data_IF_790048453773
#
_entry.id   IF_790048453773
#
_cell.length_a   1.000
_cell.length_b   1.000
_cell.length_c   1.000
_cell.angle_alpha   90.00
_cell.angle_beta   90.00
_cell.angle_gamma   90.00
#
_symmetry.space_group_name_H-M   'P 1'
#
loop_
_entity.id
_entity.type
_entity.pdbx_description
1 polymer ?
#
# COMPACT_ATOMS: atom_id res chain seq x y z
N UNK A 1 -94.91 82.28 -27.95
CA UNK A 1 -93.43 82.23 -28.61
C UNK A 1 -92.51 82.10 -27.87
N UNK A 2 -91.88 83.06 -26.76
CA UNK A 2 -90.49 83.85 -26.60
C UNK A 2 -90.64 82.44 -25.32
N UNK A 3 -91.44 82.26 -24.50
CA UNK A 3 -91.29 81.33 -23.61
C UNK A 3 -90.97 79.87 -23.79
N UNK A 4 -91.32 79.32 -25.08
CA UNK A 4 -91.05 78.15 -25.34
C UNK A 4 -89.59 77.65 -25.91
N UNK A 5 -89.15 78.77 -26.43
CA UNK A 5 -87.43 79.27 -26.98
C UNK A 5 -86.92 79.31 -25.94
N UNK A 6 -87.38 80.07 -24.66
CA UNK A 6 -86.54 79.81 -23.78
C UNK A 6 -86.51 78.61 -22.84
N UNK A 7 -87.57 78.00 -22.98
CA UNK A 7 -87.49 76.51 -22.42
C UNK A 7 -86.29 75.25 -23.49
N UNK A 8 -86.31 75.94 -24.16
CA UNK A 8 -85.87 74.75 -25.55
C UNK A 8 -84.65 74.93 -25.12
N UNK A 9 -84.11 76.38 -25.01
CA UNK A 9 -82.99 76.36 -24.88
C UNK A 9 -82.41 76.73 -23.18
N UNK A 10 -83.39 75.82 -21.99
CA UNK A 10 -82.81 75.65 -20.68
C UNK A 10 -82.95 74.25 -20.92
N UNK A 11 -83.32 72.93 -21.33
CA UNK A 11 -82.89 71.71 -21.62
C UNK A 11 -81.61 71.17 -22.02
N UNK A 12 -80.43 71.87 -22.68
CA UNK A 12 -79.18 71.53 -22.67
C UNK A 12 -78.47 71.19 -21.07
N UNK A 13 -78.96 72.90 -20.34
CA UNK A 13 -78.23 72.98 -19.34
C UNK A 13 -79.38 71.60 -18.16
N UNK A 14 -80.17 71.35 -18.27
CA UNK A 14 -80.43 70.47 -17.63
C UNK A 14 -79.91 69.01 -17.63
N UNK A 15 -79.75 69.03 -19.13
CA UNK A 15 -79.19 67.37 -19.42
C UNK A 15 -77.57 67.68 -18.52
N UNK A 16 -76.83 68.68 -18.60
CA UNK A 16 -75.89 68.61 -18.34
C UNK A 16 -75.75 68.59 -16.69
N UNK A 17 -76.98 69.19 -15.89
CA UNK A 17 -76.69 69.44 -14.49
C UNK A 17 -77.16 67.56 -13.97
N UNK A 18 -78.25 67.18 -14.75
CA UNK A 18 -78.26 65.74 -14.24
C UNK A 18 -77.15 64.53 -15.01
N UNK A 19 -76.27 64.55 -15.64
CA UNK A 19 -75.29 63.92 -15.66
C UNK A 19 -73.59 64.56 -15.24
N UNK A 20 -73.80 65.60 -14.78
CA UNK A 20 -72.87 66.00 -13.81
C UNK A 20 -73.59 65.56 -12.33
N UNK A 21 -74.59 65.48 -12.01
CA UNK A 21 -75.29 64.82 -11.13
C UNK A 21 -74.87 63.08 -10.95
N UNK A 22 -74.99 62.96 -11.79
CA UNK A 22 -74.51 60.90 -11.75
C UNK A 22 -73.05 60.64 -11.70
N UNK A 23 -72.26 61.67 -12.50
CA UNK A 23 -70.69 61.49 -12.24
C UNK A 23 -70.36 62.01 -10.56
N UNK A 24 -71.29 62.99 -9.72
CA UNK A 24 -70.80 63.45 -8.73
C UNK A 24 -71.10 61.91 -7.94
N UNK A 25 -72.06 61.18 -7.99
CA UNK A 25 -73.06 59.76 -7.39
C UNK A 25 -71.53 58.75 -7.79
N UNK A 26 -71.45 58.97 -9.00
CA UNK A 26 -70.34 57.54 -9.33
C UNK A 26 -68.55 57.73 -8.95
N UNK A 27 -68.28 59.03 -8.91
CA UNK A 27 -66.86 59.62 -8.09
C UNK A 27 -66.89 59.54 -6.86
N UNK A 28 -68.33 59.62 -5.77
CA UNK A 28 -68.55 58.75 -4.24
C UNK A 28 -68.12 57.37 -4.59
N UNK A 29 -68.83 56.91 -5.21
CA UNK A 29 -68.95 55.50 -4.96
C UNK A 29 -67.53 54.70 -5.42
N UNK A 30 -66.90 55.52 -6.72
CA UNK A 30 -65.42 55.29 -6.38
C UNK A 30 -64.55 55.85 -5.39
N UNK A 31 -64.89 56.50 -4.91
CA UNK A 31 -63.90 56.98 -3.47
C UNK A 31 -64.57 56.39 -2.35
N UNK A 32 -65.33 55.26 -2.40
CA UNK A 32 -65.73 54.59 -1.56
C UNK A 32 -65.31 52.94 -1.23
N UNK A 33 -65.00 52.77 -2.76
CA UNK A 33 -64.31 51.11 -3.34
C UNK A 33 -63.06 51.72 -3.12
N UNK A 34 -62.07 52.49 -3.51
CA UNK A 34 -61.08 52.88 -3.18
C UNK A 34 -60.59 53.08 -1.80
N UNK A 35 -61.70 53.41 -0.68
CA UNK A 35 -60.75 53.77 0.44
C UNK A 35 -61.43 52.47 1.22
N UNK A 36 -62.35 51.08 0.66
CA UNK A 36 -62.37 50.05 0.60
C UNK A 36 -60.89 48.86 0.72
N UNK A 37 -60.80 49.54 -0.94
CA UNK A 37 -59.48 48.90 -1.07
C UNK A 37 -57.92 49.42 -0.66
N UNK A 38 -58.10 49.94 0.31
CA UNK A 38 -56.59 50.72 0.70
C UNK A 38 -56.61 50.09 2.15
N UNK A 39 -58.16 49.90 3.15
CA UNK A 39 -58.51 49.46 4.09
C UNK A 39 -58.00 47.38 3.82
N UNK A 40 -58.50 47.32 2.88
CA UNK A 40 -58.05 45.49 2.48
C UNK A 40 -56.16 45.51 2.71
N UNK A 41 -55.56 46.45 1.92
CA UNK A 41 -54.56 46.72 1.80
C UNK A 41 -53.35 46.88 3.05
N UNK A 42 -54.24 47.37 4.01
CA UNK A 42 -53.38 47.79 5.18
C UNK A 42 -53.17 46.14 6.10
N UNK A 43 -55.15 46.05 6.04
CA UNK A 43 -55.20 44.58 6.73
C UNK A 43 -54.05 43.82 6.43
N UNK A 44 -54.41 43.24 4.68
CA UNK A 44 -53.12 42.13 4.08
C UNK A 44 -51.46 42.70 4.90
N UNK A 45 -51.08 43.97 4.44
CA UNK A 45 -49.47 44.42 4.92
C UNK A 45 -49.01 43.91 6.05
N UNK A 46 -50.33 44.26 7.29
CA UNK A 46 -50.17 44.28 8.75
C UNK A 46 -50.26 42.54 8.94
N UNK A 47 -50.65 41.64 8.43
CA UNK A 47 -50.91 40.41 8.63
C UNK A 47 -49.65 39.99 8.02
N UNK A 48 -49.33 40.34 6.20
CA UNK A 48 -47.83 39.96 6.60
C UNK A 48 -46.98 40.32 7.15
N UNK A 49 -46.68 41.67 7.75
CA UNK A 49 -45.87 42.03 8.73
C UNK A 49 -45.96 41.23 10.35
N UNK A 50 -47.32 40.53 10.55
CA UNK A 50 -47.02 39.82 11.92
C UNK A 50 -46.51 38.43 11.61
N UNK A 51 -46.81 38.05 10.30
CA UNK A 51 -46.28 36.84 10.04
C UNK A 51 -44.84 36.09 9.40
N UNK A 52 -44.42 38.18 9.51
CA UNK A 52 -43.10 38.01 9.04
C UNK A 52 -41.77 37.34 10.40
N UNK A 53 -41.90 37.40 11.27
CA UNK A 53 -41.30 36.66 12.52
C UNK A 53 -40.96 35.51 12.15
N UNK A 54 -42.75 35.02 12.22
CA UNK A 54 -42.48 33.29 12.26
C UNK A 54 -41.81 32.67 10.56
N UNK A 55 -41.83 33.33 9.96
CA UNK A 55 -41.17 32.54 8.39
C UNK A 55 -39.83 33.29 8.25
N UNK A 56 -39.01 33.89 9.34
CA UNK A 56 -38.00 34.30 9.49
C UNK A 56 -36.86 33.18 10.95
N UNK A 57 -38.21 32.47 11.59
CA UNK A 57 -37.83 31.61 12.64
C UNK A 57 -37.92 30.29 11.68
N UNK A 58 -38.67 30.06 11.38
CA UNK A 58 -38.29 28.51 9.66
C UNK A 58 -37.51 28.73 8.97
N UNK A 59 -37.28 29.78 8.48
CA UNK A 59 -36.01 29.99 7.69
C UNK A 59 -34.57 29.57 8.36
N UNK A 60 -34.42 30.19 9.73
CA UNK A 60 -33.44 29.83 10.45
C UNK A 60 -33.01 28.37 11.11
N UNK A 61 -34.51 27.65 11.27
CA UNK A 61 -34.92 26.25 11.41
C UNK A 61 -33.93 25.04 10.53
N UNK A 62 -34.57 25.94 9.11
CA UNK A 62 -34.43 24.97 7.52
C UNK A 62 -32.80 25.40 7.30
N UNK A 63 -31.94 26.24 7.82
CA UNK A 63 -30.41 26.69 7.98
C UNK A 63 -29.82 25.86 9.40
N UNK A 64 -30.31 25.73 10.34
CA UNK A 64 -29.94 24.44 11.13
C UNK A 64 -29.82 23.28 10.65
N UNK A 65 -31.23 22.98 10.26
CA UNK A 65 -31.50 21.72 9.43
C UNK A 65 -30.41 21.19 8.74
N UNK A 66 -30.46 22.25 8.07
CA UNK A 66 -29.28 21.87 6.32
C UNK A 66 -27.49 21.81 7.69
N UNK A 67 -27.66 22.41 8.35
CA UNK A 67 -25.87 22.56 8.95
C UNK A 67 -25.67 20.97 9.85
N UNK A 68 -27.01 21.05 10.17
CA UNK A 68 -26.77 19.86 10.82
C UNK A 68 -27.00 18.04 10.21
N UNK A 69 -27.50 18.87 9.07
CA UNK A 69 -27.47 17.44 7.87
C UNK A 69 -25.93 17.31 7.02
N UNK A 70 -25.51 18.36 6.93
CA UNK A 70 -23.75 18.79 6.55
C UNK A 70 -23.05 17.84 7.44
N UNK A 71 -23.43 18.08 9.11
CA UNK A 71 -22.49 17.41 10.11
C UNK A 71 -23.26 15.94 9.84
N UNK A 72 -23.81 15.24 9.82
CA UNK A 72 -24.07 14.06 10.13
C UNK A 72 -23.67 13.71 8.68
N UNK A 73 -23.50 13.74 7.82
CA UNK A 73 -23.07 13.75 6.10
C UNK A 73 -21.50 13.76 6.28
N UNK A 74 -20.98 14.64 6.83
CA UNK A 74 -19.32 14.28 7.75
C UNK A 74 -19.00 13.11 8.22
N UNK A 75 -20.06 13.22 9.32
CA UNK A 75 -19.61 11.44 10.64
C UNK A 75 -20.05 10.28 10.02
N UNK A 76 -20.72 10.09 9.35
CA UNK A 76 -20.76 9.21 8.11
C UNK A 76 -19.87 8.90 7.26
N UNK A 77 -19.20 9.87 6.69
CA UNK A 77 -18.04 9.91 6.00
C UNK A 77 -17.09 8.93 6.65
N UNK A 78 -16.94 9.69 7.84
CA UNK A 78 -15.46 9.03 9.01
C UNK A 78 -16.11 7.90 9.41
N UNK A 79 -17.08 7.69 9.54
CA UNK A 79 -17.47 5.91 9.90
C UNK A 79 -17.12 5.27 9.06
N UNK A 80 -17.87 5.73 7.89
CA UNK A 80 -17.22 4.79 7.01
C UNK A 80 -15.69 4.49 6.34
N UNK A 81 -14.93 5.71 6.32
CA UNK A 81 -13.56 5.35 6.25
C UNK A 81 -12.67 4.77 7.49
N UNK A 82 -13.80 5.04 8.93
CA UNK A 82 -12.96 3.92 10.00
C UNK A 82 -13.68 2.36 9.54
N UNK A 83 -14.67 1.87 9.36
CA UNK A 83 -14.86 0.89 8.96
C UNK A 83 -14.00 0.02 8.14
N UNK A 84 -13.77 0.68 6.90
CA UNK A 84 -12.69 0.62 5.71
C UNK A 84 -11.51 -0.28 6.37
N UNK A 85 -10.75 1.14 7.92
CA UNK A 85 -10.06 0.72 8.21
C UNK A 85 -9.95 -0.16 9.32
N UNK A 86 -10.55 -0.58 9.76
CA UNK A 86 -10.85 -1.83 11.31
C UNK A 86 -11.02 -3.07 10.17
N UNK A 87 -11.75 -3.09 8.85
CA UNK A 87 -11.41 -4.16 8.06
C UNK A 87 -9.79 -4.22 7.77
N UNK A 88 -9.56 -3.48 6.70
CA UNK A 88 -7.84 -3.63 6.77
C UNK A 88 -6.93 -4.10 7.55
N UNK A 89 -7.39 -3.80 9.21
CA UNK A 89 -6.11 -4.37 10.22
C UNK A 89 -6.80 -5.34 10.08
N UNK A 90 -8.12 -6.02 10.38
CA UNK A 90 -8.30 -7.34 10.69
C UNK A 90 -7.45 -8.56 9.39
N UNK A 91 -7.89 -7.92 8.31
CA UNK A 91 -6.52 -8.69 7.36
C UNK A 91 -5.19 -8.82 7.43
N UNK A 92 -4.81 -7.66 7.64
CA UNK A 92 -2.92 -7.51 8.08
C UNK A 92 -3.11 -8.61 9.30
N UNK A 93 -3.69 -8.03 10.25
CA UNK A 93 -3.68 -9.17 11.53
C UNK A 93 -3.82 -11.11 11.06
N UNK A 94 -4.68 -11.03 10.10
CA UNK A 94 -4.72 -12.65 9.91
C UNK A 94 -3.37 -12.71 8.85
N UNK A 95 -3.27 -12.17 7.74
CA UNK A 95 -1.71 -12.19 7.39
C UNK A 95 -0.54 -12.09 8.60
N UNK A 96 -0.16 -11.33 9.89
CA UNK A 96 0.49 -11.47 10.42
C UNK A 96 0.77 -13.02 11.05
N UNK A 97 -0.83 -13.74 11.48
CA UNK A 97 -1.05 -15.10 11.95
C UNK A 97 -0.15 -15.61 11.08
N UNK A 98 -1.10 -16.01 9.81
CA UNK A 98 0.12 -16.46 8.87
C UNK A 98 0.95 -16.93 8.31
N UNK A 99 2.07 -15.70 8.50
CA UNK A 99 3.57 -15.50 8.55
C UNK A 99 3.72 -16.10 9.88
N UNK A 100 3.34 -15.45 10.78
CA UNK A 100 4.12 -16.27 12.19
C UNK A 100 3.88 -17.75 12.03
N UNK A 101 2.84 -18.75 11.45
CA UNK A 101 2.40 -19.71 11.59
C UNK A 101 3.81 -20.60 10.04
N UNK A 102 4.06 -19.38 9.23
CA UNK A 102 4.87 -19.96 8.04
C UNK A 102 6.58 -20.21 8.56
N UNK A 103 6.73 -18.72 9.63
CA UNK A 103 8.22 -18.80 10.63
C UNK A 103 8.13 -19.68 11.77
N UNK A 104 7.31 -20.41 11.81
CA UNK A 104 7.34 -21.50 12.75
C UNK A 104 7.71 -22.94 12.23
N UNK A 105 7.14 -22.85 10.81
CA UNK A 105 6.93 -24.09 10.12
C UNK A 105 8.36 -24.46 9.65
N UNK A 106 9.30 -23.27 8.72
CA UNK A 106 10.33 -22.81 8.41
C UNK A 106 11.34 -23.33 9.71
N UNK A 107 10.96 -23.23 11.13
CA UNK A 107 12.29 -22.98 11.73
C UNK A 107 12.31 -24.53 12.37
N UNK A 108 11.14 -25.22 12.20
CA UNK A 108 10.89 -26.81 12.77
C UNK A 108 11.74 -27.35 11.26
N UNK A 109 11.46 -27.11 9.77
CA UNK A 109 12.07 -27.69 9.26
C UNK A 109 13.56 -27.50 8.81
N UNK A 110 14.04 -26.01 9.21
CA UNK A 110 15.52 -25.75 9.72
C UNK A 110 16.43 -26.73 10.78
N UNK A 111 15.91 -26.97 11.73
CA UNK A 111 16.01 -27.78 13.01
C UNK A 111 16.06 -29.09 12.62
N UNK A 112 15.06 -29.48 11.69
CA UNK A 112 15.33 -30.87 11.03
C UNK A 112 16.63 -31.41 9.81
N UNK A 113 16.62 -30.11 9.19
CA UNK A 113 17.76 -30.22 8.27
C UNK A 113 19.13 -30.31 8.95
N UNK A 114 19.60 -29.14 9.99
CA UNK A 114 20.49 -29.33 11.33
C UNK A 114 20.76 -30.90 11.81
N UNK A 115 19.59 -31.24 12.40
CA UNK A 115 20.21 -32.80 12.69
C UNK A 115 20.50 -34.10 11.52
N UNK A 116 20.10 -33.55 10.41
CA UNK A 116 20.22 -34.74 9.22
C UNK A 116 21.65 -34.16 8.84
N UNK A 117 22.07 -33.11 8.77
CA UNK A 117 23.42 -32.67 8.92
C UNK A 117 24.21 -32.90 9.76
N UNK A 118 24.00 -33.03 11.10
CA UNK A 118 24.85 -33.31 12.20
C UNK A 118 24.80 -34.94 11.82
N UNK A 119 24.08 -35.62 11.31
CA UNK A 119 24.22 -36.78 11.37
C UNK A 119 25.08 -37.59 10.09
N UNK A 120 24.88 -36.65 8.88
CA UNK A 120 25.95 -36.68 7.98
C UNK A 120 27.62 -36.34 8.07
N UNK A 121 27.62 -35.44 8.98
CA UNK A 121 28.72 -35.03 9.48
C UNK A 121 29.31 -36.18 10.26
N UNK A 122 28.62 -36.93 11.02
CA UNK A 122 29.05 -37.77 11.87
C UNK A 122 29.64 -38.79 11.01
N UNK A 123 28.70 -39.34 9.92
CA UNK A 123 29.24 -40.45 9.12
C UNK A 123 30.72 -40.42 8.63
N UNK A 124 30.66 -39.24 8.45
CA UNK A 124 31.52 -38.78 7.45
C UNK A 124 32.82 -38.84 8.41
N UNK A 125 32.61 -38.14 9.30
CA UNK A 125 33.93 -38.21 10.44
C UNK A 125 34.48 -39.40 10.90
N UNK A 126 33.34 -40.73 10.66
CA UNK A 126 33.24 -41.81 11.25
C UNK A 126 34.15 -43.15 10.26
N UNK A 127 33.36 -43.03 8.86
CA UNK A 127 34.31 -43.17 7.33
C UNK A 127 35.60 -42.93 7.34
N UNK A 128 36.28 -41.11 7.34
CA UNK A 128 37.33 -40.66 7.45
C UNK A 128 38.42 -42.08 9.05
N UNK A 129 37.58 -41.84 10.07
CA UNK A 129 38.41 -42.58 11.00
C UNK A 129 38.69 -44.17 10.68
N UNK A 130 37.76 -44.53 9.89
CA UNK A 130 38.00 -46.31 9.29
C UNK A 130 38.88 -46.09 7.89
N UNK A 131 39.38 -44.81 7.35
CA UNK A 131 40.40 -44.77 6.30
C UNK A 131 41.48 -44.59 6.79
N UNK A 132 41.78 -43.61 8.22
CA UNK A 132 42.93 -43.31 8.84
C UNK A 132 43.50 -44.98 9.27
N UNK A 133 42.47 -45.61 10.06
CA UNK A 133 42.65 -46.90 10.67
C UNK A 133 43.26 -47.82 9.42
N UNK A 134 42.27 -48.26 8.46
CA UNK A 134 43.13 -48.58 7.35
C UNK A 134 44.23 -48.53 7.12
N UNK A 135 44.55 -46.97 6.77
CA UNK A 135 46.23 -46.90 5.69
C UNK A 135 47.55 -46.94 6.82
N UNK A 136 46.67 -46.55 8.64
CA UNK A 136 48.03 -47.20 9.81
C UNK A 136 48.27 -48.88 9.54
N UNK A 137 46.72 -49.52 9.35
CA UNK A 137 46.92 -50.84 9.53
C UNK A 137 47.94 -51.34 8.50
N UNK A 138 47.63 -50.91 6.89
CA UNK A 138 48.61 -50.93 5.09
C UNK A 138 50.01 -50.76 5.59
N UNK A 139 50.47 -49.16 6.76
CA UNK A 139 51.86 -48.88 6.93
C UNK A 139 52.33 -49.69 8.05
N UNK A 140 51.85 -50.15 9.02
CA UNK A 140 52.33 -51.10 9.90
C UNK A 140 52.62 -52.35 8.99
N UNK A 141 51.43 -53.10 7.97
CA UNK A 141 52.09 -54.25 7.14
C UNK A 141 52.82 -54.44 6.12
N UNK A 142 53.58 -53.05 5.51
CA UNK A 142 54.44 -52.40 4.68
C UNK A 142 55.32 -52.53 5.58
N UNK A 143 55.87 -51.60 6.81
CA UNK A 143 57.11 -52.17 8.13
C UNK A 143 57.39 -53.36 7.91
N UNK A 144 56.46 -54.13 8.31
CA UNK A 144 56.56 -55.79 8.92
C UNK A 144 56.99 -56.15 7.05
N UNK A 145 56.35 -56.06 5.89
CA UNK A 145 57.22 -56.50 4.90
C UNK A 145 58.93 -56.30 4.36
N UNK A 146 59.28 -54.75 4.63
CA UNK A 146 60.42 -53.91 4.54
C UNK A 146 61.31 -54.70 5.63
N UNK A 147 60.80 -55.11 7.02
CA UNK A 147 61.64 -55.47 8.02
C UNK A 147 61.86 -57.14 7.96
N UNK A 148 61.12 -58.02 7.20
CA UNK A 148 61.08 -59.22 6.78
C UNK A 148 62.23 -59.01 5.84
N UNK A 149 62.06 -57.76 4.54
CA UNK A 149 63.13 -57.70 3.52
C UNK A 149 64.26 -57.81 3.90
N UNK A 150 64.37 -57.02 4.92
CA UNK A 150 66.11 -56.33 5.05
C UNK A 150 66.48 -57.58 6.62
N UNK A 151 66.03 -58.13 7.23
CA UNK A 151 65.72 -59.72 7.59
C UNK A 151 66.05 -61.08 6.81
N UNK A 152 66.13 -60.68 5.78
CA UNK A 152 66.48 -61.69 4.59
C UNK A 152 67.73 -61.58 3.76
N UNK A 153 67.79 -60.20 3.36
CA UNK A 153 68.78 -59.54 3.07
C UNK A 153 70.36 -59.28 4.18
N UNK A 154 69.83 -59.33 5.55
CA UNK A 154 70.99 -59.78 6.41
C UNK A 154 71.51 -61.30 6.78
N UNK A 155 69.97 -62.16 6.17
CA UNK A 155 70.39 -63.53 6.35
C UNK A 155 71.27 -63.90 5.06
N UNK A 156 71.17 -63.47 4.08
CA UNK A 156 71.63 -63.77 2.96
C UNK A 156 73.36 -63.11 2.90
N UNK A 157 73.40 -62.43 3.78
CA UNK A 157 75.15 -61.11 3.91
C UNK A 157 75.75 -61.78 5.08
N UNK A 158 74.87 -62.55 6.20
CA UNK A 158 74.99 -62.14 7.65
C UNK A 158 75.28 -63.55 8.05
N UNK A 159 76.37 -64.55 7.63
CA UNK A 159 77.14 -65.47 8.07
C UNK A 159 78.12 -65.25 8.94
N UNK A 160 78.26 -64.50 10.22
CA UNK A 160 79.53 -64.57 11.28
C UNK A 160 78.58 -63.57 12.53
N UNK A 161 78.57 -64.56 14.02
CA UNK A 161 79.05 -64.25 14.95
C UNK A 161 77.72 -63.36 15.90
N UNK A 162 77.16 -64.94 16.60
CA UNK A 162 77.39 -65.37 17.99
C UNK A 162 76.78 -63.84 19.02
N UNK A 163 76.09 -63.98 20.02
CA UNK A 163 75.58 -64.01 21.03
C UNK A 163 75.82 -63.12 22.19
N UNK A 164 74.96 -63.09 22.88
CA UNK A 164 74.70 -62.99 24.41
C UNK A 164 73.61 -62.01 24.93
N UNK A 165 72.27 -62.58 25.80
CA UNK A 165 71.87 -62.49 26.96
C UNK A 165 71.61 -61.25 27.87
N UNK A 166 70.26 -61.26 28.27
CA UNK A 166 69.93 -61.38 29.71
C UNK A 166 68.80 -60.33 29.98
N UNK A 167 67.26 -60.52 30.15
CA UNK A 167 66.52 -60.59 31.23
C UNK A 167 66.51 -59.26 32.04
N UNK A 168 65.60 -58.35 32.60
CA UNK A 168 64.21 -59.33 33.35
C UNK A 168 63.29 -58.40 34.14
N UNK A 169 62.33 -58.75 33.91
CA UNK A 169 61.15 -58.24 35.20
C UNK A 169 60.49 -56.81 35.14
N UNK A 170 59.14 -56.83 35.52
CA UNK A 170 57.91 -56.92 35.85
C UNK A 170 56.95 -55.67 36.06
N UNK A 171 55.75 -56.19 36.21
CA UNK A 171 54.53 -55.65 37.45
C UNK A 171 53.59 -54.89 36.15
N UNK A 172 52.24 -54.92 35.84
CA UNK A 172 51.11 -55.05 36.77
C UNK A 172 50.10 -53.94 37.41
N UNK A 173 49.09 -53.65 37.34
CA UNK A 173 48.24 -53.19 37.82
C UNK A 173 46.62 -53.34 36.93
N UNK A 174 45.81 -54.03 37.46
CA UNK A 174 44.23 -53.32 37.35
C UNK A 174 43.89 -52.44 37.86
N UNK A 175 42.79 -51.85 37.41
CA UNK A 175 41.54 -52.09 37.76
C UNK A 175 39.92 -51.19 37.30
N UNK A 176 39.06 -51.85 37.16
CA UNK A 176 37.75 -51.61 37.37
C UNK A 176 36.70 -49.87 36.75
N UNK A 177 35.66 -50.47 36.06
CA UNK A 177 34.33 -50.04 36.55
C UNK A 177 33.36 -50.04 35.36
N UNK A 178 32.37 -50.66 35.61
CA UNK A 178 30.85 -50.49 35.44
C UNK A 178 29.89 -51.16 34.21
N UNK A 179 29.36 -52.43 34.66
CA UNK A 179 28.73 -53.23 33.91
C UNK A 179 27.40 -52.18 33.36
N UNK A 180 26.50 -52.51 32.66
CA UNK A 180 24.87 -52.33 33.19
C UNK A 180 24.03 -53.14 31.55
N UNK A 181 23.30 -53.83 31.67
CA UNK A 181 22.82 -54.60 30.75
C UNK A 181 21.87 -53.82 30.21
N UNK A 182 21.65 -54.32 28.81
CA UNK A 182 20.05 -54.49 28.54
C UNK A 182 20.10 -55.34 27.44
N UNK A 183 18.94 -55.59 26.91
CA UNK A 183 18.81 -57.23 25.93
C UNK A 183 17.99 -57.04 24.86
N UNK A 184 17.48 -57.81 23.82
CA UNK A 184 17.41 -57.15 22.30
C UNK A 184 16.24 -56.60 21.86
N UNK A 185 16.11 -55.95 20.97
CA UNK A 185 15.39 -55.92 19.69
C UNK A 185 15.62 -56.04 18.24
N UNK A 186 14.85 -57.36 17.62
CA UNK A 186 15.50 -57.60 16.36
C UNK A 186 13.82 -57.28 15.74
N UNK A 187 14.22 -55.96 14.71
CA UNK A 187 12.78 -55.97 13.62
C UNK A 187 14.11 -56.07 11.66
N UNK A 188 13.33 -56.69 11.24
CA UNK A 188 13.70 -56.81 9.66
C UNK A 188 13.32 -55.18 9.01
N UNK A 189 13.87 -55.03 8.00
CA UNK A 189 13.90 -54.53 6.68
C UNK A 189 15.11 -53.86 6.00
N UNK A 190 15.91 -54.66 5.10
CA UNK A 190 15.84 -55.03 3.67
C UNK A 190 16.23 -54.00 3.55
N UNK A 191 16.77 -53.47 2.30
CA UNK A 191 18.00 -52.72 1.10
C UNK A 191 19.35 -52.53 1.03
N UNK A 192 19.96 -53.77 0.61
CA UNK A 192 20.23 -53.86 -1.18
C UNK A 192 20.93 -51.98 -1.63
N UNK A 193 22.11 -51.66 -1.26
CA UNK A 193 23.51 -52.50 -2.52
C UNK A 193 24.44 -52.10 -2.53
N UNK A 194 25.34 -52.62 -2.08
CA UNK A 194 26.77 -52.29 -2.02
C UNK A 194 27.06 -51.78 -3.16
N UNK A 195 27.63 -50.66 -3.37
CA UNK A 195 28.21 -50.35 -4.72
C UNK A 195 29.77 -51.43 -4.53
N UNK A 196 31.14 -51.50 -5.05
CA UNK A 196 32.47 -51.70 -5.17
C UNK A 196 32.56 -53.28 -4.64
N UNK A 197 33.19 -54.05 -5.53
CA UNK A 197 34.97 -53.92 -6.30
C UNK A 197 35.41 -54.17 -6.95
N UNK A 198 36.22 -53.59 -7.82
CA UNK A 198 37.31 -53.96 -8.67
C UNK A 198 38.34 -54.33 -7.45
N UNK A 199 38.79 -56.05 -7.95
CA UNK A 199 40.40 -56.44 -7.87
C UNK A 199 40.84 -57.12 -9.04
N UNK A 200 41.59 -56.31 -9.49
CA UNK A 200 42.37 -57.09 -10.68
C UNK A 200 43.86 -57.70 -9.21
N UNK A 201 44.02 -59.37 -9.22
CA UNK A 201 45.35 -59.88 -9.20
C UNK A 201 45.46 -61.14 -9.92
N UNK A 202 46.55 -60.44 -10.87
CA UNK A 202 47.37 -61.76 -11.32
C UNK A 202 48.59 -62.32 -10.37
N UNK A 203 48.43 -63.73 -10.22
CA UNK A 203 49.41 -64.09 -9.74
C UNK A 203 49.44 -65.93 -10.13
N UNK A 204 50.48 -65.65 -11.47
CA UNK A 204 51.01 -67.13 -11.27
C UNK A 204 51.44 -67.94 -9.71
N UNK A 205 51.05 -69.22 -10.18
CA UNK A 205 52.16 -70.20 -9.48
C UNK A 205 51.78 -72.02 -10.36
N UNK A 206 52.91 -72.09 -11.41
CA UNK A 206 53.49 -73.49 -11.67
C UNK A 206 52.89 -74.41 -10.60
N UNK A 207 52.73 -76.05 -11.37
CA UNK A 207 53.61 -76.59 -11.23
C UNK A 207 53.17 -78.24 -12.09
N UNK A 208 53.73 -78.62 -12.83
CA UNK A 208 54.58 -79.97 -12.93
C UNK A 208 53.95 -80.96 -13.01
N UNK A 209 53.14 -81.90 -13.93
CA UNK A 209 53.98 -83.10 -14.44
C UNK A 209 53.39 -84.06 -15.68
N UNK A 210 54.12 -84.57 -16.13
CA UNK A 210 54.64 -85.76 -16.62
C UNK A 210 53.13 -86.43 -17.75
N UNK A 211 53.27 -86.73 -19.07
CA UNK A 211 53.86 -87.75 -19.71
C UNK A 211 52.28 -88.89 -19.83
N UNK A 212 51.62 -89.24 -20.73
CA UNK A 212 51.31 -89.83 -21.64
C UNK A 212 51.04 -90.18 -22.64
N UNK A 213 50.93 -90.77 -24.18
CA UNK A 213 50.20 -90.95 -25.01
C UNK A 213 49.07 -91.16 -25.01
N UNK A 214 47.88 -90.71 -25.34
CA UNK A 214 46.94 -91.36 -25.96
C UNK A 214 46.13 -90.63 -27.32
N UNK A 215 45.27 -91.13 -28.05
CA UNK A 215 45.17 -90.60 -29.61
C UNK A 215 44.46 -89.02 -29.95
N UNK A 216 44.56 -88.33 -30.85
CA UNK A 216 44.00 -87.11 -30.89
C UNK A 216 43.22 -87.63 -31.45
N UNK A 217 41.83 -86.97 -30.79
CA UNK A 217 40.47 -87.34 -31.22
C UNK A 217 39.88 -85.84 -31.25
N UNK A 218 39.90 -85.65 -32.72
CA UNK A 218 39.62 -83.92 -33.20
C UNK A 218 38.30 -83.47 -33.01
N UNK A 219 37.86 -84.64 -32.79
CA UNK A 219 36.35 -83.60 -32.47
C UNK A 219 35.69 -83.65 -31.21
N UNK A 220 36.83 -83.29 -29.96
CA UNK A 220 36.49 -82.73 -28.44
C UNK A 220 37.60 -81.31 -29.19
N UNK A 221 38.65 -81.63 -29.52
CA UNK A 221 39.20 -80.11 -30.41
C UNK A 221 38.16 -78.72 -30.87
N UNK A 222 37.15 -79.57 -31.40
CA UNK A 222 36.22 -78.46 -32.54
C UNK A 222 35.25 -78.01 -31.20
N UNK A 223 34.91 -79.27 -30.83
CA UNK A 223 33.88 -78.56 -29.54
C UNK A 223 34.37 -77.63 -28.51
N UNK A 224 35.42 -78.08 -27.60
CA UNK A 224 36.19 -76.58 -27.37
C UNK A 224 36.53 -75.65 -27.95
N UNK A 225 37.08 -75.67 -29.29
CA UNK A 225 37.42 -74.11 -30.15
C UNK A 225 35.66 -73.85 -29.82
N UNK A 226 34.26 -74.46 -30.18
CA UNK A 226 33.19 -73.69 -30.33
C UNK A 226 32.70 -73.79 -29.03
N UNK A 227 32.90 -74.03 -28.02
CA UNK A 227 32.54 -73.57 -26.49
C UNK A 227 33.46 -72.48 -25.84
N UNK A 228 35.11 -72.03 -26.59
CA UNK A 228 35.54 -70.59 -26.44
C UNK A 228 34.70 -69.42 -27.35
N UNK A 229 34.56 -70.10 -28.62
CA UNK A 229 34.10 -69.01 -29.61
C UNK A 229 32.63 -68.69 -28.48
N UNK A 230 31.46 -69.44 -28.44
CA UNK A 230 30.44 -69.10 -27.85
C UNK A 230 30.79 -68.25 -26.60
N UNK A 231 32.03 -68.72 -25.78
CA UNK A 231 32.07 -67.76 -24.50
C UNK A 231 32.33 -66.11 -24.80
N UNK A 232 33.53 -66.45 -26.30
CA UNK A 232 34.11 -64.87 -26.55
C UNK A 232 32.83 -63.96 -26.84
N UNK A 233 31.81 -64.62 -27.58
CA UNK A 233 30.86 -64.05 -28.59
C UNK A 233 30.00 -63.91 -27.39
N UNK A 234 29.25 -64.19 -26.40
CA UNK A 234 28.90 -63.60 -25.29
C UNK A 234 29.18 -62.57 -24.42
N UNK A 235 30.48 -62.73 -23.94
CA UNK A 235 31.51 -61.90 -23.48
C UNK A 235 31.48 -60.74 -24.08
N UNK A 236 31.92 -60.47 -25.75
CA UNK A 236 31.61 -59.10 -26.40
C UNK A 236 29.84 -58.82 -26.75
N UNK A 237 28.93 -59.62 -26.80
CA UNK A 237 27.45 -59.32 -26.45
C UNK A 237 27.06 -58.57 -25.51
N UNK A 238 27.63 -59.11 -24.24
CA UNK A 238 27.68 -58.49 -23.03
C UNK A 238 28.34 -57.07 -22.36
N UNK A 239 29.55 -57.10 -22.64
CA UNK A 239 30.43 -56.08 -23.08
C UNK A 239 29.90 -54.55 -24.12
N UNK A 240 29.29 -55.26 -25.08
CA UNK A 240 28.73 -54.26 -25.85
C UNK A 240 27.00 -53.38 -25.44
N UNK A 241 26.50 -54.53 -24.72
CA UNK A 241 25.74 -54.09 -23.68
C UNK A 241 25.71 -53.32 -22.78
N UNK A 242 26.44 -53.67 -21.80
CA UNK A 242 27.13 -52.42 -20.62
C UNK A 242 27.47 -51.24 -21.35
N UNK A 243 28.47 -51.34 -22.18
CA UNK A 243 29.13 -49.98 -23.04
C UNK A 243 27.33 -49.38 -23.20
N UNK A 244 26.92 -49.81 -23.94
CA UNK A 244 25.72 -49.06 -24.27
C UNK A 244 24.95 -48.86 -23.35
N UNK A 245 24.71 -49.62 -22.67
CA UNK A 245 23.97 -48.79 -21.67
C UNK A 245 24.86 -47.97 -20.77
N UNK A 246 25.56 -47.76 -20.57
CA UNK A 246 26.38 -46.69 -20.08
C UNK A 246 26.38 -45.56 -20.34
N UNK A 247 26.34 -45.70 -22.20
CA UNK A 247 26.29 -44.17 -22.98
C UNK A 247 25.00 -43.47 -22.99
N UNK A 248 23.94 -44.69 -22.65
CA UNK A 248 22.24 -43.99 -22.36
C UNK A 248 22.69 -43.45 -20.96
N UNK A 249 23.04 -44.24 -20.43
CA UNK A 249 23.29 -43.62 -18.62
C UNK A 249 23.61 -41.43 -18.91
N UNK A 250 24.45 -42.07 -20.09
CA UNK A 250 25.72 -40.35 -19.82
C UNK A 250 24.54 -39.51 -20.91
N UNK A 251 24.07 -39.94 -21.45
CA UNK A 251 23.19 -39.50 -22.71
C UNK A 251 21.81 -38.98 -21.72
N UNK A 252 21.12 -40.00 -20.63
CA UNK A 252 20.32 -39.43 -20.01
C UNK A 252 20.64 -38.49 -18.97
N UNK A 253 21.78 -38.04 -18.21
CA UNK A 253 22.46 -37.14 -17.44
C UNK A 253 22.56 -35.86 -18.31
N UNK A 254 23.08 -35.92 -19.58
CA UNK A 254 22.80 -34.65 -20.02
C UNK A 254 21.61 -33.87 -20.31
N UNK A 255 20.57 -35.13 -20.89
CA UNK A 255 19.47 -34.40 -21.19
C UNK A 255 18.75 -34.12 -19.87
N UNK A 256 18.73 -34.13 -18.81
CA UNK A 256 18.26 -33.70 -17.17
C UNK A 256 18.95 -32.31 -16.96
N UNK A 257 20.11 -32.55 -16.91
CA UNK A 257 21.18 -31.33 -16.93
C UNK A 257 20.90 -30.51 -17.62
N UNK A 258 20.16 -30.57 -19.17
CA UNK A 258 19.71 -29.37 -20.05
C UNK A 258 18.57 -29.09 -19.54
N UNK A 259 17.76 -29.86 -19.09
CA UNK A 259 16.16 -29.32 -18.71
C UNK A 259 16.65 -28.55 -17.23
N UNK A 260 16.72 -28.94 -16.62
CA UNK A 260 17.28 -27.99 -15.61
C UNK A 260 17.73 -26.78 -15.97
N UNK A 261 18.90 -26.58 -16.74
CA UNK A 261 19.27 -25.36 -17.32
C UNK A 261 18.36 -24.42 -17.79
N UNK A 262 17.60 -25.22 -18.89
CA UNK A 262 16.35 -24.59 -19.20
C UNK A 262 15.55 -24.10 -18.55
N UNK A 263 15.08 -24.99 -17.26
CA UNK A 263 14.18 -24.43 -16.14
C UNK A 263 14.48 -23.09 -15.43
N UNK A 264 16.35 -23.22 -15.33
CA UNK A 264 16.58 -22.36 -14.41
C UNK A 264 16.83 -20.82 -14.91
N UNK A 265 17.35 -21.22 -16.14
CA UNK A 265 17.18 -19.89 -17.29
C UNK A 265 15.82 -18.88 -17.34
N UNK A 266 14.90 -19.93 -17.63
CA UNK A 266 13.43 -19.23 -17.24
C UNK A 266 13.08 -19.01 -16.13
N UNK A 267 13.31 -19.40 -14.96
CA UNK A 267 13.29 -18.50 -13.80
C UNK A 267 14.10 -17.64 -13.32
N UNK A 268 15.06 -17.33 -13.92
CA UNK A 268 16.42 -16.27 -14.38
C UNK A 268 15.52 -14.61 -14.59
N UNK A 269 14.59 -15.26 -15.98
CA UNK A 269 13.98 -14.52 -16.86
C UNK A 269 13.03 -13.64 -16.27
N UNK A 270 12.50 -14.62 -15.71
CA UNK A 270 10.96 -14.53 -14.61
C UNK A 270 11.42 -13.55 -13.64
N UNK A 271 12.31 -13.62 -13.27
CA UNK A 271 12.66 -13.08 -11.79
C UNK A 271 13.38 -11.71 -12.34
N UNK A 272 13.58 -11.52 -13.57
CA UNK A 272 14.40 -10.46 -14.07
C UNK A 272 13.29 -9.60 -14.55
N UNK A 273 12.31 -9.92 -14.73
CA UNK A 273 10.62 -8.94 -14.99
C UNK A 273 10.16 -8.16 -13.76
N UNK A 274 10.15 -9.30 -12.39
CA UNK A 274 9.84 -8.25 -11.81
C UNK A 274 10.11 -7.26 -11.21
N UNK A 275 11.69 -7.25 -11.31
CA UNK A 275 12.51 -5.83 -10.83
C UNK A 275 12.04 -4.35 -12.04
N UNK A 276 11.47 -5.14 -13.47
CA UNK A 276 11.04 -4.09 -14.39
C UNK A 276 9.44 -3.44 -13.90
N UNK A 277 8.66 -4.35 -13.83
CA UNK A 277 7.51 -3.74 -13.20
C UNK A 277 7.10 -3.36 -12.17
N UNK A 278 8.50 -4.22 -11.07
CA UNK A 278 8.08 -2.73 -9.58
C UNK A 278 8.70 -1.69 -10.22
N UNK A 279 9.73 -1.53 -11.51
CA UNK A 279 9.60 0.28 -11.70
C UNK A 279 9.04 1.00 -12.44
N UNK A 280 7.94 0.28 -12.85
CA UNK A 280 7.08 0.93 -13.95
C UNK A 280 6.24 1.22 -13.20
N UNK A 281 5.89 0.28 -11.80
CA UNK A 281 4.99 0.89 -11.09
C UNK A 281 5.25 2.34 -10.06
N UNK A 282 6.61 1.96 -9.28
CA UNK A 282 7.08 3.11 -9.28
C UNK A 282 7.43 4.36 -10.18
N UNK A 283 7.44 4.29 -11.39
CA UNK A 283 7.54 5.05 -11.90
C UNK A 283 6.22 5.89 -12.07
N UNK A 284 5.11 5.38 -12.21
CA UNK A 284 3.44 5.58 -12.24
C UNK A 284 2.96 6.09 -11.06
N UNK A 285 3.37 5.91 -9.57
CA UNK A 285 3.27 6.42 -8.74
C UNK A 285 4.43 7.87 -7.94
N UNK A 286 5.42 7.92 -8.88
CA UNK A 286 6.29 9.21 -8.93
C UNK A 286 5.44 10.26 -9.39
N UNK A 287 4.70 9.75 -10.78
CA UNK A 287 3.97 10.86 -11.78
C UNK A 287 2.60 10.99 -10.85
N UNK A 288 1.93 10.15 -10.18
CA UNK A 288 0.22 10.19 -9.35
C UNK A 288 1.09 11.27 -8.35
N UNK A 289 2.22 11.60 -7.86
CA UNK A 289 2.15 11.76 -6.86
C UNK A 289 3.03 13.76 -6.99
N UNK A 290 3.62 13.46 -8.39
CA UNK A 290 3.51 15.18 -8.91
C UNK A 290 2.03 15.46 -8.87
N UNK A 291 1.16 15.11 -9.97
CA UNK A 291 0.07 15.75 -9.91
C UNK A 291 -0.68 15.84 -8.55
N UNK A 292 -0.69 15.50 -7.89
CA UNK A 292 -1.29 15.51 -6.36
C UNK A 292 -0.29 17.14 -5.90
N UNK A 293 0.81 16.69 -6.35
CA UNK A 293 1.43 18.31 -5.66
C UNK A 293 1.31 19.20 -6.25
N UNK A 294 1.20 19.27 -7.48
CA UNK A 294 0.58 20.27 -8.38
C UNK A 294 -1.14 20.75 -8.01
N UNK A 295 -1.53 19.69 -8.19
CA UNK A 295 -2.67 20.07 -7.37
C UNK A 295 -3.20 21.01 -6.19
N UNK A 296 -2.44 20.37 -4.63
CA UNK A 296 -2.24 20.83 -3.70
C UNK A 296 -1.87 22.80 -3.81
N UNK A 297 -0.57 22.70 -4.63
CA UNK A 297 -0.20 24.00 -4.64
C UNK A 297 -1.32 24.81 -5.08
N UNK A 298 -1.65 24.63 -6.34
CA UNK A 298 -3.22 25.31 -7.20
C UNK A 298 -4.07 25.50 -6.21
N UNK A 299 -4.28 24.63 -5.08
CA UNK A 299 -5.89 24.78 -4.10
C UNK A 299 -5.07 26.00 -3.14
N UNK A 300 -3.56 25.72 -3.03
CA UNK A 300 -3.48 26.67 -1.73
C UNK A 300 -2.99 27.99 -2.19
N UNK A 301 -2.98 28.23 -3.31
CA UNK A 301 -2.91 29.60 -4.50
C UNK A 301 -4.10 29.59 -4.28
N UNK A 302 -5.31 28.97 -4.53
CA UNK A 302 -6.57 29.69 -4.20
C UNK A 302 -7.12 30.08 -3.21
N UNK A 303 -7.02 29.71 -2.28
CA UNK A 303 -6.84 29.87 -0.59
C UNK A 303 -6.37 31.07 -0.52
N UNK A 304 -5.36 31.19 -0.37
CA UNK A 304 -4.68 32.44 -0.34
C UNK A 304 -5.23 33.41 -0.83
N UNK A 305 -5.70 32.97 -2.15
CA UNK A 305 -6.19 34.37 -2.94
C UNK A 305 -7.72 34.89 -1.87
N UNK A 306 -8.54 33.60 -1.82
CA UNK A 306 -9.40 33.84 -1.01
C UNK A 306 -9.70 34.88 -0.23
N UNK A 307 -8.87 34.46 0.58
CA UNK A 307 -8.25 34.78 2.68
C UNK A 307 -8.15 36.18 2.11
N UNK A 308 -7.01 36.70 0.81
CA UNK A 308 -7.39 38.21 0.88
C UNK A 308 -8.11 38.97 0.64
N UNK A 309 -8.99 38.13 -0.62
CA UNK A 309 -10.15 38.83 -0.91
C UNK A 309 -11.33 38.91 0.43
N UNK A 310 -11.14 38.11 1.28
CA UNK A 310 -11.87 37.88 2.75
C UNK A 310 -11.43 39.06 3.72
N UNK A 311 -10.41 39.48 3.70
CA UNK A 311 -9.96 40.54 4.43
C UNK A 311 -10.10 41.79 3.80
N UNK A 312 -9.52 41.89 2.92
CA UNK A 312 -9.87 43.27 1.77
C UNK A 312 -11.73 43.22 1.91
N UNK A 313 -12.36 42.60 1.87
CA UNK A 313 -13.72 42.80 1.87
C UNK A 313 -14.13 43.28 3.46
N UNK A 314 -13.70 42.72 4.29
CA UNK A 314 -13.62 42.90 5.47
C UNK A 314 -13.15 44.42 6.17
N UNK A 315 -11.67 44.57 5.65
CA UNK A 315 -11.59 46.25 6.20
C UNK A 315 -12.46 46.90 5.48
N UNK A 316 -13.18 47.15 4.30
CA UNK A 316 -13.75 47.72 3.55
C UNK A 316 -15.15 47.81 4.28
N UNK A 317 -15.71 46.87 5.08
CA UNK A 317 -16.76 46.61 5.81
C UNK A 317 -16.62 47.50 7.16
N UNK A 318 -15.44 46.96 7.63
CA UNK A 318 -14.84 47.91 8.84
C UNK A 318 -14.63 49.75 8.73
N UNK A 319 -14.14 50.43 7.81
CA UNK A 319 -13.65 51.38 7.25
C UNK A 319 -15.39 51.82 6.96
N UNK A 320 -16.50 51.26 6.07
CA UNK A 320 -18.02 51.68 5.78
C UNK A 320 -18.16 51.69 7.45
N UNK A 321 -18.08 51.47 8.33
CA UNK A 321 -18.82 51.28 9.52
C UNK A 321 -18.47 52.45 10.77
N UNK A 322 -16.73 52.65 10.43
CA UNK A 322 -16.44 53.86 10.84
C UNK A 322 -17.30 54.85 10.41
N UNK A 323 -17.17 55.32 9.00
CA UNK A 323 -17.71 56.46 8.49
C UNK A 323 -19.42 56.60 9.00
N UNK A 324 -19.94 55.89 8.56
CA UNK A 324 -21.55 55.26 9.08
C UNK A 324 -21.75 55.89 10.78
N UNK A 325 -20.02 55.60 11.44
CA UNK A 325 -20.12 55.78 12.58
C UNK A 325 -20.02 57.59 12.36
N UNK A 326 -19.46 58.18 12.02
CA UNK A 326 -18.93 59.50 11.57
C UNK A 326 -20.51 60.42 11.71
N UNK A 327 -20.69 59.74 10.67
CA UNK A 327 -21.95 60.39 9.82
C UNK A 327 -23.11 60.58 11.20
N UNK A 328 -23.68 59.21 12.14
CA UNK A 328 -24.01 58.83 12.71
C UNK A 328 -24.29 60.07 14.00
N UNK A 329 -22.94 60.28 14.47
CA UNK A 329 -22.41 61.09 15.41
C UNK A 329 -22.68 62.93 15.00
N UNK A 330 -22.41 63.38 13.64
CA UNK A 330 -22.64 64.61 13.43
C UNK A 330 -24.19 64.84 13.66
N UNK A 331 -24.89 63.99 12.88
CA UNK A 331 -26.54 64.36 13.09
C UNK A 331 -26.45 64.08 14.80
N UNK A 332 -26.34 63.29 15.27
CA UNK A 332 -26.81 63.26 16.68
C UNK A 332 -26.43 64.50 17.24
N UNK A 333 -25.19 64.86 17.24
CA UNK A 333 -24.48 66.45 18.21
C UNK A 333 -25.73 67.78 17.24
N UNK A 334 -26.16 67.86 15.54
CA UNK A 334 -26.60 68.34 15.51
C UNK A 334 -28.31 68.54 16.10
N UNK A 335 -28.79 67.31 16.21
CA UNK A 335 -30.09 67.13 16.78
C UNK A 335 -29.83 67.64 18.42
N UNK A 336 -29.05 67.12 19.34
CA UNK A 336 -29.12 67.65 20.51
C UNK A 336 -28.77 69.13 20.57
N UNK A 337 -27.74 69.97 19.72
CA UNK A 337 -28.14 71.66 19.29
C UNK A 337 -29.60 72.10 19.51
N UNK A 338 -30.27 71.45 18.39
CA UNK A 338 -31.36 71.97 17.99
C UNK A 338 -32.54 71.94 19.24
N UNK A 339 -32.40 70.70 19.35
CA UNK A 339 -33.02 69.99 20.85
C UNK A 339 -33.06 71.03 22.13
N UNK A 340 -31.27 71.70 22.00
CA UNK A 340 -31.36 72.50 23.45
C UNK A 340 -31.55 73.62 23.51
N UNK A 341 -31.45 74.08 22.01
CA UNK A 341 -32.23 75.81 21.50
C UNK A 341 -33.82 75.62 21.61
N UNK A 342 -34.55 74.82 21.02
CA UNK A 342 -35.90 74.00 21.27
C UNK A 342 -36.43 74.45 22.67
N UNK A 343 -36.10 73.88 23.72
CA UNK A 343 -36.03 74.25 25.43
C UNK A 343 -35.67 74.97 25.75
N UNK A 344 -34.86 76.06 25.05
CA UNK A 344 -34.46 77.57 25.32
C UNK A 344 -35.63 78.68 24.99
N UNK A 345 -35.78 78.53 23.82
CA UNK A 345 -36.40 79.70 22.71
C UNK A 345 -38.16 79.22 22.89
N UNK A 346 -38.59 78.34 23.15
CA UNK A 346 -40.07 77.86 23.58
C UNK A 346 -41.08 78.69 22.62
N UNK A 347 -40.90 77.98 21.28
CA UNK A 347 -42.10 78.04 19.96
C UNK A 347 -41.75 78.85 19.16
N UNK A 348 -39.65 79.66 19.12
CA UNK A 348 -39.46 80.10 17.94
C UNK A 348 -38.47 79.22 16.88
N UNK A 349 -38.55 79.66 15.75
CA UNK A 349 -37.60 78.43 14.76
C UNK A 349 -36.21 78.75 15.29
N UNK A 350 -35.49 77.55 15.80
CA UNK A 350 -34.21 77.17 15.91
C UNK A 350 -33.16 78.01 15.15
N UNK A 351 -32.36 78.65 15.65
CA UNK A 351 -31.17 79.44 15.15
C UNK A 351 -30.61 78.72 14.22
N UNK A 352 -30.18 77.11 15.28
CA UNK A 352 -29.54 76.31 14.67
C UNK A 352 -29.73 75.40 13.18
N UNK A 353 -31.37 75.88 12.64
CA UNK A 353 -31.46 74.99 11.53
C UNK A 353 -30.66 76.36 10.14
N UNK A 354 -29.76 77.33 10.83
CA UNK A 354 -29.00 78.16 10.05
C UNK A 354 -27.83 78.07 10.44
N UNK A 355 -27.22 76.75 11.16
CA UNK A 355 -25.73 76.29 11.38
C UNK A 355 -24.86 76.21 10.61
N UNK A 356 -25.10 76.79 9.40
CA UNK A 356 -24.47 76.16 8.32
C UNK A 356 -22.96 75.23 8.34
N UNK A 357 -22.16 75.82 9.68
CA UNK A 357 -21.23 75.14 9.79
C UNK A 357 -21.35 73.72 10.12
N UNK A 358 -22.59 73.48 10.81
CA UNK A 358 -23.46 71.74 11.20
C UNK A 358 -23.81 71.23 10.01
N UNK A 359 -24.19 72.06 9.30
CA UNK A 359 -24.76 71.27 7.63
C UNK A 359 -23.70 71.18 7.13
N UNK A 360 -22.20 71.94 7.01
CA UNK A 360 -21.23 71.65 6.15
C UNK A 360 -20.64 70.69 6.73
N UNK A 361 -20.60 70.33 7.81
CA UNK A 361 -19.69 68.87 8.47
C UNK A 361 -20.23 67.81 8.70
N UNK A 362 -22.19 67.77 7.84
CA UNK A 362 -23.07 66.71 7.64
C UNK A 362 -22.94 66.47 6.37
N UNK A 363 -22.70 67.31 5.09
CA UNK A 363 -22.33 67.29 4.13
C UNK A 363 -20.93 66.55 3.56
N UNK A 364 -20.22 67.21 3.84
CA UNK A 364 -18.40 66.51 4.02
C UNK A 364 -18.15 65.30 4.04
N UNK A 365 -19.28 64.34 5.39
CA UNK A 365 -19.16 63.19 6.47
C UNK A 365 -20.09 62.28 5.30
N UNK A 366 -21.45 62.85 4.91
CA UNK A 366 -21.53 62.33 3.44
C UNK A 366 -21.12 62.17 2.26
N UNK A 367 -20.62 63.06 1.83
CA UNK A 367 -19.32 63.17 0.26
C UNK A 367 -18.65 62.07 0.53
N UNK A 368 -17.95 61.84 1.92
CA UNK A 368 -16.93 60.50 2.41
C UNK A 368 -17.58 59.47 2.31
N UNK A 369 -18.56 59.34 2.50
CA UNK A 369 -19.37 57.88 2.56
C UNK A 369 -19.81 57.68 0.76
N UNK A 370 -20.21 58.57 0.23
CA UNK A 370 -20.71 58.50 -1.72
C UNK A 370 -19.17 58.13 -2.68
N UNK A 371 -18.52 59.25 -1.88
CA UNK A 371 -17.06 58.90 -2.62
C UNK A 371 -16.69 57.32 -2.82
N UNK A 372 -16.92 56.78 -1.94
CA UNK A 372 -16.97 54.61 -1.93
C UNK A 372 -18.13 54.04 -2.83
N UNK A 373 -19.23 54.43 -2.83
CA UNK A 373 -20.20 54.03 -3.37
C UNK A 373 -19.95 53.73 -4.99
N UNK A 374 -19.56 54.64 -5.05
CA UNK A 374 -18.86 54.98 -7.05
C UNK A 374 -17.97 53.96 -7.71
N UNK A 375 -16.53 54.00 -6.44
CA UNK A 375 -15.94 52.55 -7.05
C UNK A 375 -16.27 51.23 -6.57
N UNK A 376 -17.80 51.26 -6.15
CA UNK A 376 -18.25 49.70 -5.84
C UNK A 376 -18.64 49.51 -7.59
N UNK A 377 -18.96 50.69 -8.08
CA UNK A 377 -19.67 50.63 -9.30
C UNK A 377 -18.95 50.19 -10.64
N UNK A 378 -18.06 50.78 -10.34
CA UNK A 378 -16.43 50.84 -11.14
C UNK A 378 -16.22 49.05 -11.24
N UNK A 379 -15.67 48.85 -9.84
CA UNK A 379 -14.94 47.46 -9.66
C UNK A 379 -15.88 46.82 -10.39
N UNK A 380 -17.55 46.15 -10.37
CA UNK A 380 -17.93 45.40 -10.38
C UNK A 380 -18.61 45.18 -12.28
N UNK A 381 -17.96 46.53 -12.83
CA UNK A 381 -18.19 46.45 -14.30
C UNK A 381 -17.52 45.81 -14.84
N UNK A 382 -15.75 45.82 -14.05
CA UNK A 382 -14.80 45.40 -14.69
C UNK A 382 -14.86 43.34 -14.58
N UNK A 383 -15.49 43.23 -13.56
CA UNK A 383 -15.18 41.80 -13.50
C UNK A 383 -16.23 40.97 -14.04
N UNK A 384 -17.30 41.41 -14.84
CA UNK A 384 -18.07 40.79 -15.64
C UNK A 384 -18.03 41.49 -17.13
N UNK A 385 -17.17 41.89 -17.40
CA UNK A 385 -16.08 42.04 -18.75
C UNK A 385 -15.17 41.11 -18.93
N UNK A 386 -15.06 39.45 -18.67
CA UNK A 386 -13.94 39.22 -18.54
C UNK A 386 -14.40 37.53 -18.93
N UNK A 387 -15.64 37.22 -19.22
CA UNK A 387 -15.87 35.89 -19.53
C UNK A 387 -15.94 36.11 -21.52
#
# INVERSE_FOLDING_TARGET
MAAAEALLAYEPLQQLQHENFLLREENRRLQSEVRELLVWKDKAVSHMAAMAPARRRAAREVERAKQLQQQLRTVESSLKSRGALELATAELEAECKSLQLRVEALKRENNTLKLQSDSRKRRAEEAEAQLAALGESFRLHLERLVALRESLDESMNGGNNSKIDKEDEKQQAETTASSIDRHPNKINATSSNQDSDNVDDDADSSSSASSSSAPVNSAALVTGLDAVATKCLSWLQEHLAQSFAQQQRKAARYEAQHAEMKRLKERIQEAGRVPEKLAAENAKQVREVAELRESLEQLQKRLADAEHLAIVQQQRREDMATRLRLVAGEVRQYLRLVRGEIKRKFGYLPEAIAHAESWARIAEALELLLCQSTDRCIARGRANGKI
#
